data_IF_335968971099
#
_entry.id   IF_335968971099
#
_cell.length_a   1.000
_cell.length_b   1.000
_cell.length_c   1.000
_cell.angle_alpha   90.00
_cell.angle_beta   90.00
_cell.angle_gamma   90.00
#
_symmetry.space_group_name_H-M   'P 1'
#
loop_
_entity.id
_entity.type
_entity.pdbx_description
1 polymer ?
#
# COMPACT_ATOMS: atom_id res chain seq x y z
N UNK A 1 18.20 15.53 -1.53
CA UNK A 1 19.17 14.91 -0.57
C UNK A 1 20.15 14.01 -0.73
N UNK A 2 20.33 13.59 -0.02
CA UNK A 2 21.45 11.94 -0.04
C UNK A 2 21.14 10.98 0.69
N UNK A 3 21.33 10.04 -0.57
CA UNK A 3 20.51 8.59 -0.63
C UNK A 3 20.90 7.82 0.66
N UNK A 4 20.27 7.03 1.74
CA UNK A 4 21.08 6.65 3.20
C UNK A 4 21.11 5.50 2.20
N UNK A 5 23.17 4.94 2.65
CA UNK A 5 23.65 4.32 1.96
C UNK A 5 22.99 2.48 2.44
N UNK A 6 22.29 2.07 3.49
CA UNK A 6 21.90 0.85 3.41
C UNK A 6 21.03 0.82 2.90
N UNK A 7 20.49 1.82 2.29
CA UNK A 7 19.05 1.38 1.75
C UNK A 7 19.42 1.54 0.20
N UNK A 8 19.99 2.46 -0.18
CA UNK A 8 20.59 2.34 -1.80
C UNK A 8 21.10 1.11 -2.24
N UNK A 9 21.91 0.02 -1.51
CA UNK A 9 22.22 -0.58 -2.05
C UNK A 9 21.77 -2.00 -1.75
N UNK A 10 20.51 -1.96 -1.34
CA UNK A 10 19.69 -3.03 -1.63
C UNK A 10 19.46 -3.36 -3.05
N UNK A 11 18.99 -5.14 -3.58
CA UNK A 11 18.27 -5.01 -4.60
C UNK A 11 17.07 -4.91 -4.16
N UNK A 12 16.04 -4.84 -5.39
CA UNK A 12 14.65 -4.84 -5.74
C UNK A 12 13.92 -6.12 -5.07
N UNK A 13 14.16 -7.30 -5.37
CA UNK A 13 14.11 -8.63 -4.91
C UNK A 13 13.80 -8.48 -3.47
N UNK A 14 15.46 -8.11 -2.57
CA UNK A 14 15.28 -8.19 -0.88
C UNK A 14 14.14 -7.18 -0.74
N UNK A 15 12.94 -6.50 -1.22
CA UNK A 15 12.48 -5.49 -0.98
C UNK A 15 11.16 -5.84 -1.17
N UNK A 16 10.25 -5.34 -0.06
CA UNK A 16 8.67 -5.05 -0.21
C UNK A 16 8.21 -3.43 -0.02
N UNK A 17 7.77 -3.21 -1.24
CA UNK A 17 6.98 -1.55 -0.77
C UNK A 17 5.57 -1.89 0.08
N UNK A 18 5.86 -1.12 0.74
CA UNK A 18 4.38 -0.56 1.58
C UNK A 18 4.13 0.72 1.03
N UNK A 19 2.96 0.77 0.51
CA UNK A 19 2.16 2.29 -0.19
C UNK A 19 1.42 2.80 0.54
N UNK A 20 1.40 3.43 1.06
CA UNK A 20 0.03 4.28 1.56
C UNK A 20 -0.69 5.10 1.24
N UNK A 21 -1.94 5.81 1.45
CA UNK A 21 -2.42 6.86 1.28
C UNK A 21 -1.83 8.47 0.44
N UNK A 22 -0.85 8.46 1.37
CA UNK A 22 0.03 9.65 0.82
C UNK A 22 0.88 9.25 -0.58
N UNK A 23 0.93 8.13 -1.34
CA UNK A 23 1.12 7.81 -2.60
C UNK A 23 0.09 8.04 -3.30
N UNK A 24 -0.90 7.85 -3.68
CA UNK A 24 -2.20 7.93 -3.85
C UNK A 24 -2.50 9.32 -3.43
N UNK A 25 -2.35 10.46 -2.66
CA UNK A 25 -2.71 11.64 -2.82
C UNK A 25 -1.52 12.50 -3.78
N UNK A 26 -0.47 12.06 -3.78
CA UNK A 26 0.48 12.53 -4.40
C UNK A 26 0.17 12.60 -6.05
N UNK A 27 -0.34 10.81 -6.34
CA UNK A 27 -0.66 10.68 -7.58
C UNK A 27 -2.10 11.33 -8.21
N UNK A 28 -2.81 11.66 -7.41
CA UNK A 28 -4.36 12.32 -7.82
C UNK A 28 -4.70 13.45 -6.36
N UNK A 29 -4.13 14.27 -6.31
CA UNK A 29 -3.73 15.40 -5.38
C UNK A 29 -5.35 15.97 -5.67
N UNK A 30 -5.85 16.07 -6.53
CA UNK A 30 -7.20 16.86 -6.71
C UNK A 30 -8.66 16.01 -6.43
N UNK A 31 -8.23 14.70 -6.09
CA UNK A 31 -9.19 14.05 -5.32
C UNK A 31 -9.29 13.81 -3.81
N UNK A 32 -10.59 14.30 -3.17
CA UNK A 32 -10.22 14.43 -1.98
C UNK A 32 -10.06 13.06 -0.86
N UNK A 33 -10.92 12.14 -1.20
CA UNK A 33 -10.70 10.47 -0.94
C UNK A 33 -9.59 10.09 -0.52
N UNK A 34 -8.44 10.54 -1.75
CA UNK A 34 -7.27 10.09 -1.60
C UNK A 34 -5.93 10.62 -0.12
N UNK A 35 -6.55 11.78 0.30
CA UNK A 35 -5.67 12.29 0.70
C UNK A 35 -5.22 11.83 2.19
N UNK A 36 -5.91 11.25 2.78
CA UNK A 36 -6.15 10.13 3.92
C UNK A 36 -7.00 9.18 4.31
N UNK A 37 -6.74 8.70 5.15
CA UNK A 37 -7.93 7.99 5.55
C UNK A 37 -9.63 8.49 6.27
N UNK A 38 -9.58 10.00 7.06
CA UNK A 38 -10.79 10.63 7.15
C UNK A 38 -11.15 10.57 5.78
N UNK A 39 -10.69 11.03 4.90
CA UNK A 39 -10.96 12.11 4.06
C UNK A 39 -11.48 10.71 2.94
N UNK A 40 -11.32 9.57 2.58
CA UNK A 40 -11.86 8.60 2.38
C UNK A 40 -12.96 8.33 3.07
N UNK A 41 -13.23 8.19 4.49
CA UNK A 41 -14.55 8.05 4.81
C UNK A 41 -15.47 9.23 4.59
N UNK A 42 -15.06 10.40 4.56
CA UNK A 42 -15.86 11.28 4.31
C UNK A 42 -16.44 11.32 3.25
N UNK A 43 -15.47 11.09 1.86
CA UNK A 43 -16.26 10.81 1.01
C UNK A 43 -17.05 10.01 0.69
N UNK A 44 -16.97 8.49 1.05
CA UNK A 44 -18.00 7.28 1.04
C UNK A 44 -19.29 8.18 1.94
N UNK A 45 -19.02 8.81 2.79
CA UNK A 45 -20.20 9.42 3.76
C UNK A 45 -21.18 10.41 2.83
N UNK A 46 -20.28 11.42 1.78
CA UNK A 46 -21.11 12.34 1.19
C UNK A 46 -21.75 11.36 0.04
N UNK A 47 -20.70 10.76 -1.00
CA UNK A 47 -21.36 9.55 -1.65
C UNK A 47 -22.88 8.68 -1.03
N UNK A 48 -22.94 8.13 0.03
CA UNK A 48 -24.07 7.95 0.64
C UNK A 48 -25.07 8.40 0.82
N UNK A 49 -24.62 9.89 1.68
CA UNK A 49 -25.69 11.02 0.81
C UNK A 49 -26.48 11.55 0.43
N UNK A 50 -25.83 11.46 -0.91
CA UNK A 50 -26.27 11.88 -1.93
C UNK A 50 -27.07 10.74 -3.01
N UNK A 51 -26.98 9.44 -2.39
CA UNK A 51 -27.54 8.08 -3.36
C UNK A 51 -28.78 8.13 -2.17
N UNK A 52 -28.93 9.16 -1.09
CA UNK A 52 -30.09 9.12 -0.24
C UNK A 52 -30.17 7.79 0.62
N UNK A 53 -29.21 7.59 0.86
CA UNK A 53 -28.99 5.85 1.82
C UNK A 53 -29.02 5.88 3.16
N UNK A 54 -29.19 7.05 3.73
CA UNK A 54 -28.77 7.45 5.11
C UNK A 54 -29.71 8.38 5.41
N UNK A 55 -30.89 8.03 6.77
CA UNK A 55 -31.30 9.56 6.99
C UNK A 55 -30.77 10.22 8.39
N UNK A 56 -31.45 11.57 8.26
CA UNK A 56 -30.82 12.91 8.59
C UNK A 56 -29.80 12.91 9.90
N UNK A 57 -30.40 11.63 10.56
CA UNK A 57 -29.86 11.44 11.97
C UNK A 57 -28.82 10.62 12.35
N UNK A 58 -28.76 9.63 11.05
CA UNK A 58 -27.49 8.54 11.19
C UNK A 58 -26.24 9.73 10.10
N UNK A 59 -26.62 10.50 9.02
CA UNK A 59 -25.84 10.95 8.18
C UNK A 59 -24.88 12.18 9.47
N UNK A 60 -25.99 12.89 10.70
CA UNK A 60 -25.54 13.76 11.44
C UNK A 60 -24.60 13.32 12.40
N UNK A 61 -24.73 11.90 12.94
CA UNK A 61 -23.92 10.97 13.51
C UNK A 61 -23.14 10.62 13.10
N UNK A 62 -22.66 10.42 12.06
CA UNK A 62 -21.70 9.99 11.83
C UNK A 62 -20.99 11.25 10.80
N UNK A 63 -21.06 12.04 10.67
CA UNK A 63 -20.55 13.30 10.55
C UNK A 63 -19.76 13.64 11.77
N UNK A 64 -20.34 14.00 13.09
CA UNK A 64 -19.90 14.22 14.25
C UNK A 64 -19.10 13.24 14.91
N UNK A 65 -18.86 11.85 14.35
CA UNK A 65 -17.83 11.01 15.00
C UNK A 65 -16.67 11.30 14.32
N UNK A 66 -16.52 11.50 12.58
CA UNK A 66 -15.45 11.86 11.80
C UNK A 66 -15.19 13.51 12.75
N UNK A 67 -15.52 14.25 12.68
CA UNK A 67 -14.91 15.44 12.97
C UNK A 67 -14.65 15.63 14.30
N UNK A 68 -15.04 14.56 15.38
CA UNK A 68 -14.09 14.29 16.78
C UNK A 68 -13.34 13.36 16.54
N UNK A 69 -12.87 13.34 15.35
CA UNK A 69 -11.44 12.16 15.25
C UNK A 69 -11.64 10.75 16.06
N UNK A 70 -12.64 10.30 16.25
CA UNK A 70 -13.11 9.16 17.04
C UNK A 70 -12.56 8.05 16.14
N UNK A 71 -11.46 6.66 16.60
CA UNK A 71 -11.05 5.54 15.89
C UNK A 71 -11.74 5.56 14.73
N UNK A 72 -11.67 5.96 13.63
CA UNK A 72 -11.77 6.26 11.89
C UNK A 72 -11.70 4.85 11.90
N UNK A 73 -11.52 3.71 12.41
CA UNK A 73 -11.78 2.26 11.56
C UNK A 73 -13.21 1.80 12.07
N UNK A 74 -13.47 2.13 13.18
CA UNK A 74 -14.67 1.83 13.51
C UNK A 74 -16.02 2.70 13.02
N UNK A 75 -15.49 4.31 12.74
CA UNK A 75 -16.62 4.76 11.76
C UNK A 75 -16.81 4.10 10.76
N UNK A 76 -15.58 3.88 9.75
CA UNK A 76 -15.43 3.06 8.74
C UNK A 76 -16.18 1.71 7.97
N UNK A 77 -16.06 1.01 9.77
CA UNK A 77 -16.44 -0.30 9.89
C UNK A 77 -17.84 -0.31 9.77
N UNK A 78 -18.98 1.23 10.50
CA UNK A 78 -20.00 1.00 10.90
C UNK A 78 -20.90 1.79 9.81
N UNK A 79 -19.85 2.43 8.81
CA UNK A 79 -20.74 2.76 7.32
C UNK A 79 -20.50 1.86 6.54
N UNK A 80 -19.40 1.06 6.68
CA UNK A 80 -19.66 -0.29 5.86
C UNK A 80 -20.64 -0.91 5.55
N UNK A 81 -20.56 -1.09 6.67
CA UNK A 81 -22.04 -2.29 7.62
C UNK A 81 -23.40 -1.62 7.15
N UNK A 82 -23.33 -0.87 7.02
CA UNK A 82 -24.66 0.17 7.08
C UNK A 82 -24.87 0.13 5.28
N UNK A 83 -24.17 0.43 4.63
CA UNK A 83 -23.87 0.49 3.47
C UNK A 83 -23.82 -1.20 2.62
N UNK A 84 -23.79 -2.29 3.31
CA UNK A 84 -23.51 -3.48 3.06
C UNK A 84 -24.58 -4.43 3.93
N UNK A 85 -26.25 -3.70 3.78
CA UNK A 85 -27.13 -4.50 5.13
C UNK A 85 -27.08 -5.78 3.86
N UNK A 86 -27.36 -6.82 5.48
CA UNK A 86 -27.21 -8.40 4.69
C UNK A 86 -28.90 -8.48 4.91
N UNK A 87 -29.81 -8.90 3.55
CA UNK A 87 -31.03 -9.53 4.00
C UNK A 87 -30.58 -10.84 3.73
N UNK A 88 -31.92 -11.87 3.92
CA UNK A 88 -31.63 -13.18 3.97
C UNK A 88 -31.44 -13.62 2.11
N UNK A 89 -31.82 -13.27 1.51
CA UNK A 89 -31.73 -13.52 -0.33
C UNK A 89 -31.65 -12.51 -0.88
N UNK A 90 -30.58 -11.23 -0.74
CA UNK A 90 -30.11 -10.27 -1.90
C UNK A 90 -28.86 -9.50 -1.05
N UNK A 91 -27.69 -9.59 -1.65
CA UNK A 91 -26.77 -8.53 -0.77
C UNK A 91 -26.79 -7.02 -1.95
N UNK A 92 -26.61 -5.94 -0.54
CA UNK A 92 -26.58 -4.84 -1.06
C UNK A 92 -25.72 -4.53 -2.56
N UNK A 93 -25.78 -3.55 -3.46
CA UNK A 93 -24.83 -2.93 -4.00
C UNK A 93 -24.24 -1.85 -3.54
N UNK A 94 -25.07 -1.08 -2.50
CA UNK A 94 -24.85 0.15 -2.05
C UNK A 94 -23.66 0.53 -2.00
N UNK A 95 -22.75 -0.13 -0.91
CA UNK A 95 -21.49 0.16 -0.62
C UNK A 95 -20.74 0.15 -1.73
N UNK A 96 -20.75 -0.62 -2.71
CA UNK A 96 -20.21 -0.77 -4.29
C UNK A 96 -20.61 0.48 -4.76
N UNK A 97 -21.69 1.08 -4.98
CA UNK A 97 -22.06 2.16 -5.83
C UNK A 97 -21.22 3.45 -5.40
N UNK A 98 -21.40 3.73 -3.45
CA UNK A 98 -20.59 4.86 -3.02
C UNK A 98 -18.96 4.25 -3.70
N UNK A 99 -18.48 3.32 -3.39
CA UNK A 99 -16.99 2.95 -4.20
C UNK A 99 -17.07 3.90 -5.37
N UNK A 100 -17.54 3.31 -6.17
CA UNK A 100 -17.61 3.66 -7.60
C UNK A 100 -17.38 5.04 -7.75
N UNK A 101 -18.72 6.00 -7.29
CA UNK A 101 -18.48 6.92 -7.51
C UNK A 101 -17.27 7.83 -6.88
N UNK A 102 -16.66 7.60 -5.33
CA UNK A 102 -15.67 8.03 -5.04
C UNK A 102 -14.74 8.05 -5.97
N UNK A 103 -13.69 6.74 -6.49
CA UNK A 103 -12.88 6.59 -7.55
C UNK A 103 -13.51 6.23 -8.73
N UNK A 104 -14.43 7.06 -9.12
CA UNK A 104 -14.55 7.66 -10.39
C UNK A 104 -13.63 7.94 -11.49
N UNK A 105 -13.26 7.72 -12.61
CA UNK A 105 -12.42 8.28 -13.79
C UNK A 105 -11.00 8.16 -12.64
N UNK A 106 -10.47 7.60 -11.77
CA UNK A 106 -8.98 7.94 -11.29
C UNK A 106 -7.66 8.20 -12.41
N UNK A 107 -8.43 7.23 -13.61
CA UNK A 107 -6.98 7.47 -14.19
C UNK A 107 -7.02 8.84 -14.92
N UNK A 108 -7.95 9.32 -15.26
CA UNK A 108 -7.62 10.34 -15.89
C UNK A 108 -7.63 11.82 -15.35
N UNK A 109 -7.67 11.51 -13.83
CA UNK A 109 -7.04 12.28 -12.63
C UNK A 109 -5.45 11.99 -11.98
N UNK A 110 -4.57 11.40 -12.24
CA UNK A 110 -3.21 11.12 -12.34
C UNK A 110 -2.51 12.27 -12.78
N UNK A 111 -1.72 13.17 -12.46
CA UNK A 111 -0.72 13.78 -12.44
C UNK A 111 0.62 13.01 -12.81
N UNK A 112 1.42 13.99 -13.73
CA UNK A 112 2.96 13.89 -14.00
C UNK A 112 3.82 13.25 -12.96
N UNK A 113 3.42 14.16 -12.19
CA UNK A 113 4.44 13.58 -11.13
C UNK A 113 4.34 12.66 -9.85
N UNK A 114 3.15 12.59 -9.85
CA UNK A 114 2.15 11.11 -9.14
C UNK A 114 2.68 9.90 -10.69
N UNK A 115 2.43 9.93 -12.17
CA UNK A 115 3.04 9.18 -12.87
C UNK A 115 4.59 8.68 -12.31
N UNK A 116 5.07 9.69 -12.48
CA UNK A 116 6.63 9.53 -11.94
C UNK A 116 6.88 8.39 -10.87
N UNK A 117 6.17 8.99 -10.14
CA UNK A 117 6.34 8.00 -8.79
C UNK A 117 5.64 6.50 -8.87
N UNK A 118 4.76 6.53 -9.34
CA UNK A 118 4.15 5.06 -9.59
C UNK A 118 5.29 4.21 -10.63
N UNK A 119 5.84 4.98 -12.03
CA UNK A 119 6.77 4.57 -12.68
C UNK A 119 7.74 3.89 -11.71
N UNK A 120 8.72 4.42 -10.75
CA UNK A 120 9.36 3.91 -9.73
C UNK A 120 9.36 2.29 -9.00
N UNK A 121 8.09 2.85 -8.37
CA UNK A 121 7.27 1.48 -8.01
C UNK A 121 7.18 0.46 -8.86
N UNK A 122 6.49 0.63 -10.13
CA UNK A 122 6.69 -0.26 -11.36
C UNK A 122 7.85 -0.56 -11.73
N UNK A 123 8.76 0.06 -11.67
CA UNK A 123 9.93 -0.66 -12.13
C UNK A 123 10.92 -1.42 -11.12
N UNK A 124 10.87 -1.22 -9.77
CA UNK A 124 11.56 -2.03 -8.81
C UNK A 124 10.52 -3.24 -8.79
N UNK A 125 9.57 -3.13 -9.25
CA UNK A 125 8.17 -4.24 -9.15
C UNK A 125 8.96 -5.37 -10.48
N UNK A 126 9.10 -4.73 -11.64
CA UNK A 126 9.76 -5.47 -12.50
C UNK A 126 10.99 -6.28 -12.39
N UNK A 127 11.87 -5.52 -11.34
CA UNK A 127 13.03 -6.03 -11.23
C UNK A 127 12.83 -6.88 -9.74
N UNK A 128 11.28 -7.52 -9.24
CA UNK A 128 11.28 -8.44 -8.00
C UNK A 128 10.65 -7.70 -6.98
N UNK A 129 10.98 -6.30 -6.86
CA UNK A 129 10.23 -5.89 -5.64
C UNK A 129 8.48 -6.23 -5.81
N UNK A 130 7.95 -7.25 -3.99
CA UNK A 130 6.57 -7.11 -4.07
C UNK A 130 6.19 -5.90 -3.70
N UNK A 131 5.07 -5.71 -3.65
CA UNK A 131 4.06 -4.51 -3.32
C UNK A 131 2.85 -5.14 -2.53
N UNK A 132 2.18 -4.45 -1.40
CA UNK A 132 1.14 -4.10 -0.67
C UNK A 132 0.65 -2.51 -0.26
N UNK A 133 0.01 -2.34 -0.32
CA UNK A 133 -1.26 -1.36 0.31
C UNK A 133 -2.16 -1.91 1.49
N UNK A 134 -2.75 -0.68 2.09
CA UNK A 134 -3.64 -0.66 2.89
C UNK A 134 -4.73 0.11 2.64
N UNK A 135 -4.43 0.78 0.92
CA UNK A 135 -5.49 2.07 0.47
C UNK A 135 -6.62 0.88 -0.27
N UNK A 136 -7.72 1.20 -0.59
CA UNK A 136 -8.97 0.65 -1.99
C UNK A 136 -8.77 1.16 -3.05
N UNK A 137 -8.07 1.77 -3.67
CA UNK A 137 -7.81 2.58 -4.54
C UNK A 137 -6.76 1.15 -5.54
N UNK A 138 -6.81 1.29 -6.82
CA UNK A 138 -6.26 0.28 -7.61
C UNK A 138 -4.92 1.48 -8.74
N UNK A 139 -4.94 2.60 -8.53
CA UNK A 139 -3.89 3.88 -9.38
C UNK A 139 -2.98 3.16 -9.27
N UNK A 140 -1.79 1.92 -9.11
CA UNK A 140 -0.65 1.76 -9.67
C UNK A 140 -1.10 0.63 -10.57
N UNK A 141 -2.27 -0.29 -10.54
CA UNK A 141 -2.22 -1.01 -11.55
C UNK A 141 -3.12 -0.26 -12.78
N UNK A 142 -3.88 0.56 -12.64
CA UNK A 142 -4.29 1.77 -13.53
C UNK A 142 -3.30 2.35 -14.57
N UNK A 143 -2.09 2.46 -13.67
CA UNK A 143 -1.03 3.22 -14.13
C UNK A 143 -0.20 1.89 -15.05
N UNK A 144 0.00 1.10 -14.19
CA UNK A 144 0.11 0.34 -15.12
C UNK A 144 0.05 -0.75 -16.20
N UNK A 145 -1.10 -1.11 -16.19
CA UNK A 145 -1.89 -0.92 -17.48
C UNK A 145 -2.15 0.30 -18.61
N UNK A 146 -2.01 1.70 -18.39
CA UNK A 146 -1.74 2.36 -19.46
C UNK A 146 -0.49 2.25 -20.06
N UNK A 147 0.53 1.58 -19.05
CA UNK A 147 1.93 1.17 -19.79
C UNK A 147 2.07 0.21 -20.36
N UNK A 148 0.81 -0.81 -20.58
CA UNK A 148 1.40 -1.90 -21.42
C UNK A 148 1.00 -3.30 -20.55
N UNK A 149 1.10 -2.89 -19.27
CA UNK A 149 1.73 -4.04 -17.84
C UNK A 149 0.22 -4.28 -17.35
N UNK A 150 -0.04 -6.01 -16.97
CA UNK A 150 -1.23 -6.13 -16.57
C UNK A 150 -0.84 -6.51 -14.85
N UNK A 151 -0.61 -5.61 -14.17
CA UNK A 151 -0.69 -5.90 -12.21
C UNK A 151 -1.81 -6.76 -11.93
N UNK A 152 -1.92 -7.98 -11.18
CA UNK A 152 -3.21 -8.14 -10.58
C UNK A 152 -3.28 -7.50 -9.11
N UNK A 153 -4.54 -7.08 -9.45
CA UNK A 153 -4.36 -6.97 -7.52
C UNK A 153 -4.96 -8.19 -6.30
N UNK A 154 -4.66 -8.35 -5.60
CA UNK A 154 -4.50 -9.71 -4.51
C UNK A 154 -5.28 -8.93 -2.91
N UNK A 155 -6.37 -9.39 -2.56
CA UNK A 155 -6.95 -9.44 -1.35
C UNK A 155 -6.49 -10.64 -0.25
N UNK A 156 -6.99 -10.26 0.81
CA UNK A 156 -6.71 -11.80 1.91
C UNK A 156 -7.74 -12.64 2.08
N UNK A 157 -9.33 -12.29 0.71
CA UNK A 157 -10.10 -13.79 0.72
C UNK A 157 -9.49 -14.24 0.07
N UNK A 158 -8.60 -14.52 -0.89
CA UNK A 158 -8.14 -15.82 -1.49
C UNK A 158 -6.46 -16.21 -1.01
N UNK A 159 -6.72 -16.96 0.09
CA UNK A 159 -5.63 -17.44 0.68
C UNK A 159 -4.66 -18.44 -0.31
N UNK A 160 -5.34 -18.75 -1.26
CA UNK A 160 -3.95 -19.66 -2.18
C UNK A 160 -3.26 -18.68 -2.79
N UNK A 161 -4.00 -17.51 -3.07
CA UNK A 161 -3.52 -16.39 -3.90
C UNK A 161 -2.18 -15.75 -3.00
N UNK A 162 -2.78 -15.15 -1.78
CA UNK A 162 -2.12 -14.70 -0.60
C UNK A 162 -0.21 -15.75 -0.70
N UNK A 163 -1.03 -16.46 -0.22
CA UNK A 163 0.52 -17.66 -0.19
C UNK A 163 1.37 -17.80 -1.76
N UNK A 164 1.07 -17.73 -2.85
CA UNK A 164 1.76 -17.53 -3.96
C UNK A 164 2.48 -16.47 -4.42
N UNK A 165 2.17 -15.41 -3.64
CA UNK A 165 2.38 -13.82 -3.48
C UNK A 165 3.37 -14.14 -2.51
N UNK A 166 3.25 -14.40 -1.35
CA UNK A 166 4.37 -14.26 -0.16
C UNK A 166 5.37 -15.83 -0.50
N UNK A 167 5.19 -16.68 -1.33
CA UNK A 167 6.32 -17.03 -1.77
C UNK A 167 6.94 -16.94 -3.22
N UNK A 168 6.35 -15.59 -3.79
CA UNK A 168 6.82 -14.47 -5.02
C UNK A 168 6.67 -15.41 -6.22
N UNK A 169 5.69 -16.63 -5.93
CA UNK A 169 5.13 -17.13 -7.52
C UNK A 169 4.31 -16.14 -8.19
N UNK A 170 3.97 -15.27 -7.94
CA UNK A 170 2.92 -14.18 -8.34
C UNK A 170 3.64 -13.11 -8.68
N UNK A 171 4.15 -12.63 -9.38
CA UNK A 171 4.76 -11.46 -10.25
C UNK A 171 3.76 -10.89 -10.39
N UNK A 172 4.38 -8.69 -10.37
CA UNK A 172 3.65 -8.00 -10.95
C UNK A 172 1.82 -8.07 -10.14
N UNK A 173 1.87 -7.99 -9.32
CA UNK A 173 0.64 -8.33 -8.18
C UNK A 173 0.66 -7.44 -6.59
N UNK A 174 -0.03 -6.91 -6.82
CA UNK A 174 -0.51 -6.13 -5.60
C UNK A 174 -1.49 -6.46 -4.17
N UNK A 175 -0.84 -6.70 -2.95
CA UNK A 175 -1.73 -7.40 -1.99
C UNK A 175 -2.48 -6.23 -1.17
N UNK A 176 -3.41 -5.98 -1.42
CA UNK A 176 -4.64 -5.32 -0.74
C UNK A 176 -5.07 -5.87 0.73
N UNK A 177 -4.42 -5.08 2.00
CA UNK A 177 -4.48 -5.65 2.94
C UNK A 177 -6.35 -5.38 3.43
N UNK A 178 -6.67 -4.80 3.04
CA UNK A 178 -7.81 -4.34 3.39
C UNK A 178 -8.93 -4.31 1.65
N UNK A 179 -8.26 -5.32 0.72
CA UNK A 179 -9.27 -5.35 -0.29
C UNK A 179 -9.09 -3.89 -1.13
N UNK A 180 -9.53 -4.30 -2.36
CA UNK A 180 -9.71 -3.31 -3.13
C UNK A 180 -10.69 -2.93 -3.73
N UNK A 181 -11.34 -1.65 -4.03
CA UNK A 181 -12.62 -1.40 -4.96
C UNK A 181 -13.06 -1.49 -5.99
N UNK A 182 -12.65 -2.03 -6.49
CA UNK A 182 -13.04 -3.20 -7.76
C UNK A 182 -13.25 -4.28 -7.41
N UNK A 183 -13.27 -4.94 -6.08
CA UNK A 183 -13.42 -6.13 -5.43
C UNK A 183 -14.34 -5.79 -3.79
N UNK A 184 -14.99 -5.10 -3.95
CA UNK A 184 -15.87 -4.22 -2.97
C UNK A 184 -16.46 -5.25 -1.68
N UNK A 185 -16.91 -6.52 -1.83
CA UNK A 185 -17.34 -7.88 -0.98
C UNK A 185 -16.00 -8.39 -0.37
N UNK A 186 -14.63 -8.16 -0.62
CA UNK A 186 -13.57 -8.25 0.22
C UNK A 186 -12.83 -7.45 0.91
N UNK A 187 -13.49 -6.09 0.99
CA UNK A 187 -13.14 -4.90 1.90
C UNK A 187 -13.70 -5.39 3.18
N UNK A 188 -12.40 -5.27 4.61
CA UNK A 188 -12.75 -5.84 5.50
C UNK A 188 -11.43 -5.26 5.89
N UNK A 189 -11.65 -3.90 7.22
CA UNK A 189 -10.79 -3.36 8.09
C UNK A 189 -10.42 -4.25 9.24
N UNK A 190 -11.11 -5.16 9.86
CA UNK A 190 -10.71 -5.35 11.47
C UNK A 190 -9.88 -6.95 10.62
N UNK A 191 -9.05 -7.62 11.52
CA UNK A 191 -8.42 -9.01 11.29
C UNK A 191 -9.32 -9.86 11.97
N UNK A 192 -10.45 -9.78 12.32
CA UNK A 192 -11.66 -10.93 12.36
C UNK A 192 -11.99 -11.13 11.51
N UNK A 193 -12.57 -10.46 10.03
CA UNK A 193 -12.73 -10.82 8.84
C UNK A 193 -11.93 -11.89 7.84
N UNK A 194 -10.43 -11.76 8.04
CA UNK A 194 -9.54 -12.23 7.35
C UNK A 194 -9.08 -12.91 8.22
N UNK A 195 -9.82 -14.42 8.98
CA UNK A 195 -9.69 -15.27 9.78
C UNK A 195 -8.87 -16.70 9.64
N UNK A 196 -9.39 -16.74 8.26
CA UNK A 196 -8.98 -17.54 6.91
C UNK A 196 -7.53 -17.73 6.58
N UNK A 197 -7.15 -16.30 6.19
CA UNK A 197 -5.64 -16.14 6.40
C UNK A 197 -5.04 -15.89 7.21
N UNK A 198 -5.31 -15.13 8.45
CA UNK A 198 -4.95 -15.21 9.94
C UNK A 198 -4.45 -16.55 10.88
N UNK A 199 -5.26 -17.91 10.40
CA UNK A 199 -5.27 -19.32 11.34
C UNK A 199 -4.49 -20.22 10.23
N UNK A 200 -4.64 -19.88 8.78
CA UNK A 200 -3.73 -20.81 8.08
C UNK A 200 -2.12 -20.52 8.81
N UNK A 201 -1.72 -21.63 9.08
CA UNK A 201 -0.73 -21.55 10.03
C UNK A 201 0.83 -21.54 7.94
N UNK A 202 0.38 -22.11 7.21
CA UNK A 202 1.80 -21.97 5.91
C UNK A 202 1.33 -20.40 5.32
N UNK A 203 0.29 -19.82 5.06
CA UNK A 203 0.18 -18.93 4.66
C UNK A 203 0.91 -17.90 6.02
N UNK A 204 0.45 -17.85 7.13
CA UNK A 204 1.00 -16.68 7.93
C UNK A 204 2.64 -17.10 8.01
N UNK A 205 2.87 -18.10 8.04
CA UNK A 205 4.51 -18.59 7.89
C UNK A 205 5.22 -18.19 6.67
N UNK A 206 4.59 -18.07 5.29
CA UNK A 206 5.51 -17.15 3.96
C UNK A 206 5.74 -15.65 4.72
N UNK A 207 4.29 -14.90 4.59
CA UNK A 207 4.40 -13.67 4.98
C UNK A 207 4.95 -13.27 6.17
N UNK A 208 5.22 -14.16 7.69
CA UNK A 208 6.11 -13.92 8.32
C UNK A 208 7.68 -13.72 8.00
N UNK A 209 7.96 -15.08 7.37
CA UNK A 209 9.13 -14.96 6.52
C UNK A 209 9.37 -13.68 5.59
N UNK A 210 9.14 -13.21 4.78
CA UNK A 210 8.40 -12.17 3.96
C UNK A 210 9.30 -10.87 5.13
N UNK A 211 8.55 -10.59 5.76
CA UNK A 211 9.62 -9.45 7.02
C UNK A 211 11.08 -9.43 7.88
N UNK A 212 10.81 -10.82 8.12
CA UNK A 212 12.06 -11.75 8.47
C UNK A 212 13.55 -11.54 7.48
N UNK A 213 13.04 -12.00 5.91
CA UNK A 213 13.92 -11.79 5.37
C UNK A 213 13.61 -10.74 4.07
N UNK A 214 12.96 -9.49 4.21
CA UNK A 214 13.06 -8.16 3.38
C UNK A 214 13.21 -7.30 4.04
N UNK A 215 13.44 -6.38 3.45
CA UNK A 215 13.58 -4.79 3.98
C UNK A 215 12.19 -3.98 3.04
N UNK A 216 11.12 -4.30 4.39
CA UNK A 216 9.88 -2.89 4.06
C UNK A 216 10.47 -1.84 3.95
N UNK A 217 9.82 -1.10 2.75
CA UNK A 217 10.31 0.38 2.29
C UNK A 217 8.44 1.13 2.26
N UNK A 218 8.32 1.55 3.24
CA UNK A 218 7.10 2.28 3.90
C UNK A 218 6.83 3.94 2.62
N UNK A 219 6.12 3.39 1.93
CA UNK A 219 5.79 4.93 1.01
C UNK A 219 4.99 5.96 1.15
N UNK A 220 4.86 6.98 1.70
CA UNK A 220 3.53 7.63 2.40
C UNK A 220 2.32 6.94 3.11
N UNK A 221 3.26 6.00 3.93
CA UNK A 221 2.60 5.60 5.19
C UNK A 221 2.06 6.08 6.18
N UNK A 222 1.66 7.10 6.75
CA UNK A 222 0.93 7.80 8.35
C UNK A 222 0.58 7.07 9.05
N UNK A 223 -0.45 6.02 8.79
CA UNK A 223 -1.04 5.33 9.54
C UNK A 223 -0.90 3.92 9.59
N UNK A 224 -0.12 3.20 8.70
CA UNK A 224 -0.51 1.97 7.78
C UNK A 224 0.48 0.59 9.06
N UNK A 225 1.35 1.49 9.96
CA UNK A 225 1.79 0.99 11.09
C UNK A 225 1.22 0.99 12.43
N UNK A 226 0.41 1.30 12.48
CA UNK A 226 -0.05 1.57 13.41
C UNK A 226 -1.67 0.85 13.21
N UNK A 227 -1.72 0.12 11.64
CA UNK A 227 -2.85 -0.92 11.55
C UNK A 227 -2.80 -1.87 12.12
N UNK A 228 -4.11 -2.38 12.71
CA UNK A 228 -4.32 -3.55 13.71
C UNK A 228 -3.94 -4.90 12.47
N UNK A 229 -4.60 -4.69 11.26
CA UNK A 229 -4.44 -6.09 10.16
C UNK A 229 -3.24 -6.36 10.30
N UNK A 230 -2.35 -4.82 9.83
CA UNK A 230 -0.97 -5.09 9.28
C UNK A 230 0.09 -5.61 10.46
N UNK A 231 0.01 -5.24 11.45
CA UNK A 231 0.45 -5.90 12.79
C UNK A 231 0.34 -6.86 13.16
N UNK A 232 -0.89 -7.44 12.99
CA UNK A 232 -1.15 -9.24 13.43
C UNK A 232 -0.60 -10.13 12.09
N UNK A 233 -0.11 -9.50 10.83
CA UNK A 233 0.05 -10.04 10.06
C UNK A 233 1.48 -9.61 9.60
N UNK A 234 2.15 -8.78 10.26
CA UNK A 234 4.10 -8.55 10.10
C UNK A 234 4.49 -8.39 11.23
N UNK A 235 3.88 -6.92 12.29
CA UNK A 235 5.14 -6.57 13.83
C UNK A 235 4.73 -7.50 14.45
N UNK A 236 3.40 -7.97 14.86
CA UNK A 236 3.49 -8.51 16.04
C UNK A 236 3.52 -9.90 15.92
N UNK A 237 3.42 -10.88 14.59
CA UNK A 237 3.51 -12.00 14.46
C UNK A 237 5.02 -12.27 14.32
N UNK A 238 6.11 -11.94 14.37
CA UNK A 238 7.65 -11.78 13.95
C UNK A 238 8.17 -12.03 15.13
N UNK A 239 8.51 -12.75 15.64
CA UNK A 239 9.01 -13.20 17.66
C UNK A 239 10.54 -12.29 17.39
N UNK A 240 10.96 -13.18 16.17
CA UNK A 240 12.53 -12.71 16.18
C UNK A 240 12.44 -11.43 14.99
N UNK A 241 12.41 -10.03 15.75
CA UNK A 241 12.63 -8.57 15.05
C UNK A 241 14.08 -8.89 14.46
N UNK A 242 14.47 -9.57 12.81
CA UNK A 242 15.47 -10.02 12.64
C UNK A 242 16.35 -8.34 13.20
N UNK A 243 17.97 -8.58 12.86
CA UNK A 243 19.02 -7.32 12.07
C UNK A 243 18.62 -6.65 10.94
N UNK A 244 17.43 -6.95 10.14
CA UNK A 244 16.99 -6.27 8.63
C UNK A 244 16.62 -5.14 9.50
N UNK A 245 16.63 -4.32 8.62
CA UNK A 245 16.55 -2.72 8.05
C UNK A 245 15.50 -2.65 7.80
N UNK A 246 14.10 -2.17 8.06
CA UNK A 246 12.92 -1.32 7.24
C UNK A 246 13.14 -0.20 7.58
N UNK A 247 12.49 0.60 6.36
CA UNK A 247 12.60 1.68 6.15
C UNK A 247 11.50 2.35 5.58
N UNK A 248 11.25 3.89 6.70
CA UNK A 248 10.49 4.81 6.12
C UNK A 248 10.14 6.13 5.66
N UNK A 249 10.24 6.34 4.05
CA UNK A 249 10.37 7.51 3.39
C UNK A 249 9.01 8.93 4.39
N UNK A 250 9.44 9.56 4.48
CA UNK A 250 8.64 10.79 4.89
C UNK A 250 9.38 12.22 4.79
N UNK A 251 8.18 13.13 4.86
CA UNK A 251 8.86 14.78 4.89
C UNK A 251 9.70 15.38 5.98
N UNK A 252 10.65 16.06 5.84
CA UNK A 252 11.05 15.82 7.11
C UNK A 252 10.29 16.83 8.06
N UNK A 253 9.06 17.75 7.48
CA UNK A 253 7.87 18.71 8.68
C UNK A 253 9.02 19.41 10.06
N UNK A 254 8.21 19.06 10.86
CA UNK A 254 8.36 19.57 12.32
C UNK A 254 9.86 18.95 13.01
N UNK A 255 10.44 19.56 12.90
CA UNK A 255 11.86 18.79 14.16
C UNK A 255 11.77 17.83 14.85
N UNK A 256 10.60 18.51 15.61
CA UNK A 256 10.44 17.62 17.08
C UNK A 256 9.24 16.45 16.65
N UNK A 257 8.48 16.54 16.23
CA UNK A 257 7.16 15.61 14.99
C UNK A 257 8.72 14.39 14.71
N UNK A 258 10.09 15.42 13.62
CA UNK A 258 9.87 13.68 12.75
C UNK A 258 11.21 12.89 13.97
N UNK A 259 11.63 13.71 14.88
CA UNK A 259 12.66 13.19 15.83
C UNK A 259 11.59 11.86 16.72
N UNK A 260 10.67 12.74 17.14
CA UNK A 260 9.70 11.20 18.20
C UNK A 260 9.02 10.56 16.95
N UNK A 261 8.69 10.79 15.74
CA UNK A 261 8.35 9.76 14.75
C UNK A 261 9.74 8.55 14.34
N UNK A 262 10.96 9.57 14.25
CA UNK A 262 12.27 7.98 14.57
C UNK A 262 12.58 7.49 15.35
N UNK A 263 12.03 8.12 16.61
CA UNK A 263 12.28 7.30 17.84
C UNK A 263 10.97 5.95 17.94
N UNK A 264 9.79 6.45 18.16
CA UNK A 264 9.11 5.48 18.27
C UNK A 264 8.88 4.27 16.31
N UNK A 265 9.68 4.49 15.51
CA UNK A 265 9.54 3.67 14.58
C UNK A 265 10.87 2.95 14.46
N UNK A 266 11.78 3.58 15.31
CA UNK A 266 13.21 2.61 15.56
C UNK A 266 12.67 1.31 16.64
N UNK A 267 12.20 1.97 17.55
CA UNK A 267 11.61 0.63 18.60
C UNK A 267 10.86 -0.44 17.56
N UNK A 268 10.52 -0.10 16.73
CA UNK A 268 9.71 -1.48 15.54
C UNK A 268 10.43 -1.63 14.45
N UNK A 269 11.90 -1.45 14.68
CA UNK A 269 12.78 -2.12 13.63
C UNK A 269 13.04 -1.10 12.17
N UNK A 270 12.43 0.42 12.18
CA UNK A 270 11.86 1.25 11.12
C UNK A 270 12.93 2.52 11.03
N UNK A 271 13.89 2.44 9.71
CA UNK A 271 14.87 3.87 9.54
C UNK A 271 14.05 4.74 8.75
N UNK A 272 13.63 5.95 10.00
CA UNK A 272 13.15 6.63 9.05
C UNK A 272 13.59 8.09 8.12
N UNK A 273 13.78 8.00 6.98
CA UNK A 273 14.54 8.81 6.20
C UNK A 273 13.86 9.99 6.03
N UNK A 274 14.45 11.53 5.51
CA UNK A 274 13.54 12.52 4.99
C UNK A 274 14.08 12.35 3.58
N UNK A 275 12.93 12.80 2.72
CA UNK A 275 13.18 12.81 1.04
C UNK A 275 13.32 14.28 0.92
N UNK A 276 13.02 14.95 1.50
CA UNK A 276 12.56 16.08 1.65
C UNK A 276 12.06 17.36 2.50
N UNK A 277 12.13 18.58 2.05
CA UNK A 277 11.11 19.38 3.07
C UNK A 277 9.94 19.56 2.54
N UNK A 278 9.39 19.15 1.19
CA UNK A 278 7.64 19.46 0.79
C UNK A 278 7.27 17.73 -0.15
N UNK A 279 6.51 17.40 -0.07
CA UNK A 279 5.73 16.47 -0.54
C UNK A 279 6.03 15.92 -1.82
N UNK A 280 6.09 17.19 -2.75
CA UNK A 280 6.59 17.48 -4.31
C UNK A 280 8.21 17.15 -4.68
N UNK A 281 8.82 16.47 -3.74
CA UNK A 281 10.52 16.47 -3.46
C UNK A 281 10.11 14.56 -3.08
N UNK A 282 9.30 14.24 -3.22
CA UNK A 282 9.10 12.60 -2.92
C UNK A 282 9.53 11.79 -4.43
N UNK A 283 8.91 12.57 -5.62
CA UNK A 283 9.04 12.00 -7.06
C UNK A 283 10.40 11.84 -7.21
N UNK A 284 10.89 13.25 -7.26
CA UNK A 284 12.89 12.92 -7.65
C UNK A 284 13.49 12.38 -6.52
N UNK A 285 13.51 12.36 -5.33
CA UNK A 285 14.04 11.83 -4.04
C UNK A 285 14.01 9.83 -5.07
N UNK A 286 12.72 9.38 -4.47
CA UNK A 286 12.46 8.42 -5.02
C UNK A 286 13.03 7.19 -6.16
N UNK A 287 12.55 8.33 -7.38
CA UNK A 287 13.46 8.00 -8.51
C UNK A 287 14.99 8.01 -8.37
N UNK A 288 15.56 8.44 -7.81
CA UNK A 288 17.32 8.61 -7.97
C UNK A 288 17.55 7.26 -7.39
N UNK A 289 16.48 6.95 -5.79
CA UNK A 289 16.62 5.83 -5.03
C UNK A 289 16.58 4.57 -5.20
N UNK A 290 15.49 4.85 -6.71
CA UNK A 290 14.95 3.61 -7.82
C UNK A 290 16.50 3.25 -8.30
N UNK A 291 16.61 3.84 -9.47
CA UNK A 291 17.94 3.97 -9.95
C UNK A 291 19.42 3.51 -9.42
N UNK A 292 19.81 3.53 -8.42
CA UNK A 292 20.81 3.36 -7.65
C UNK A 292 20.36 1.44 -6.89
N UNK A 293 18.60 1.28 -6.41
CA UNK A 293 18.77 0.10 -6.45
C UNK A 293 18.27 -0.95 -7.63
N UNK A 294 18.13 -0.29 -8.30
CA UNK A 294 17.85 -1.17 -9.57
C UNK A 294 19.26 -1.56 -10.52
N UNK A 295 19.86 -0.62 -10.43
CA UNK A 295 21.38 -1.03 -10.88
C UNK A 295 22.18 -2.02 -10.68
N UNK A 296 21.84 -2.20 -9.05
CA UNK A 296 22.65 -3.35 -8.28
C UNK A 296 22.04 -4.79 -8.42
N UNK A 297 20.50 -4.35 -8.83
CA UNK A 297 19.92 -5.86 -9.16
C UNK A 297 21.09 -6.49 -10.83
N UNK A 298 20.99 -5.71 -11.73
CA UNK A 298 21.42 -6.09 -13.04
C UNK A 298 22.99 -6.67 -12.85
N UNK A 299 23.79 -5.91 -11.48
CA UNK A 299 25.25 -6.07 -11.75
C UNK A 299 25.24 -8.07 -11.26
N UNK A 300 23.99 -8.73 -10.56
CA UNK A 300 24.24 -10.00 -10.10
C UNK A 300 24.06 -10.91 -11.00
N UNK A 301 23.46 -10.50 -12.53
CA UNK A 301 23.30 -11.64 -13.79
C UNK A 301 24.27 -11.82 -14.48
N UNK A 302 25.39 -12.80 -14.45
CA UNK A 302 26.40 -13.18 -15.61
C UNK A 302 25.84 -13.39 -16.99
N UNK A 303 26.62 -12.07 -17.73
CA UNK A 303 26.28 -12.05 -19.27
C UNK A 303 26.91 -13.46 -19.80
N UNK A 304 25.97 -14.11 -19.99
CA UNK A 304 26.34 -15.38 -20.28
C UNK A 304 26.56 -15.24 -22.14
N UNK A 305 27.85 -15.37 -22.53
CA UNK A 305 27.68 -16.02 -23.82
C UNK A 305 28.30 -14.55 -24.83
N UNK A 306 29.49 -13.71 -25.11
CA UNK A 306 30.38 -13.77 -26.03
C UNK A 306 31.46 -14.90 -26.53
N UNK A 307 31.04 -15.81 -27.22
CA UNK A 307 31.91 -16.77 -27.65
C UNK A 307 33.19 -15.77 -28.86
N UNK A 308 34.25 -16.22 -27.99
CA UNK A 308 35.40 -15.61 -28.97
C UNK A 308 35.38 -16.66 -29.79
N UNK A 309 35.14 -16.42 -31.64
CA UNK A 309 35.72 -16.79 -32.64
C UNK A 309 36.83 -16.05 -32.62
N UNK A 310 37.74 -17.54 -32.15
CA UNK A 310 39.33 -16.94 -32.37
C UNK A 310 39.55 -17.97 -33.54
N UNK A 311 40.11 -17.99 -34.75
CA UNK A 311 40.37 -18.61 -36.09
C UNK A 311 41.53 -19.15 -35.47
N UNK A 312 41.73 -20.29 -36.15
CA UNK A 312 43.29 -21.39 -35.87
C UNK A 312 43.35 -21.23 -37.65
N UNK A 313 44.58 -20.57 -38.32
CA UNK A 313 45.04 -20.92 -39.06
C UNK A 313 46.60 -22.04 -38.83
#
# INVERSE_FOLDING_TARGET
RKLLPSLKTKKPQDLVLVIGTGISAAVAPQVPALKSWKGLIQALLDAAIDFDLLEDEESKRFQKCLHEDKNLVHVAHDLIQKLSPRTSNVRSTFFKDCLYEVFDDLESKMEDSGKQLLQSVLHLMENGALVLTTNFDNLLELYAAHQGKHLESLDLTDEKKVLEWAQEKRKLSVLHIHGVYTNPSGIVLHPAGYQNVLRNTEVMREIQKLYENKSFLFLGCGWTVDDTTFQALFLEAVKHKSDLEHFMLVRRGDVDEFKKLRENMLDKGIKVISYGEDHADLPEYFERLTGEIATRGRAGVPKEGQQLNGSAA
#
